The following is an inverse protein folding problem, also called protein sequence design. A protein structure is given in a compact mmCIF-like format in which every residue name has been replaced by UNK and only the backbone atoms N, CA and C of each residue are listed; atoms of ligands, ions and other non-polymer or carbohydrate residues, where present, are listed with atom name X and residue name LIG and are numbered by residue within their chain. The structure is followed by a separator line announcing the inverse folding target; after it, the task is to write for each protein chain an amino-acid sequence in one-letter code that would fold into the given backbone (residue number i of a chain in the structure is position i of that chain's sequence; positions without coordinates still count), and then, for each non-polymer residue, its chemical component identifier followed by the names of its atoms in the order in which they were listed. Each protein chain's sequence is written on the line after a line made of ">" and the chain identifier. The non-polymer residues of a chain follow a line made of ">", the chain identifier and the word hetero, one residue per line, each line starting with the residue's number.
data_IF_842575425081
#
_entry.id   IF_842575425081
#
_cell.length_a   1.000
_cell.length_b   1.000
_cell.length_c   1.000
_cell.angle_alpha   90.00
_cell.angle_beta   90.00
_cell.angle_gamma   90.00
#
_symmetry.space_group_name_H-M   'P 1'
#
loop_
_entity.id
_entity.type
_entity.pdbx_description
1 polymer ?
#
# COMPACT_ATOMS: atom_id res chain seq x y z
N UNK A 1 -16.71 7.73 -53.66
CA UNK A 1 -15.63 6.59 -53.54
C UNK A 1 -14.80 6.36 -52.23
N UNK A 2 -15.90 5.96 -50.97
CA UNK A 2 -14.82 5.31 -49.98
C UNK A 2 -14.10 4.28 -49.88
N UNK A 3 -12.79 4.20 -49.25
CA UNK A 3 -12.51 3.10 -49.19
C UNK A 3 -12.79 2.09 -47.87
N UNK A 4 -12.53 0.88 -47.98
CA UNK A 4 -13.44 -0.11 -47.15
C UNK A 4 -12.48 -0.44 -45.94
N UNK A 5 -13.21 -0.66 -44.82
CA UNK A 5 -12.62 -1.00 -43.59
C UNK A 5 -11.58 -2.26 -43.43
N UNK A 6 -10.39 -2.03 -42.92
CA UNK A 6 -9.69 -3.10 -43.01
C UNK A 6 -10.33 -3.88 -41.50
N UNK A 7 -10.21 -5.12 -41.98
CA UNK A 7 -10.51 -6.38 -40.95
C UNK A 7 -9.53 -6.12 -39.77
N UNK A 8 -9.76 -6.54 -38.21
CA UNK A 8 -9.13 -7.00 -37.29
C UNK A 8 -7.97 -7.97 -37.53
N UNK A 9 -6.83 -8.09 -37.54
CA UNK A 9 -6.46 -8.91 -37.44
C UNK A 9 -6.42 -10.14 -35.85
N UNK A 10 -6.61 -11.42 -36.30
CA UNK A 10 -6.41 -12.38 -35.40
C UNK A 10 -4.92 -12.80 -34.59
N UNK A 11 -5.24 -12.66 -33.24
CA UNK A 11 -3.98 -13.10 -32.45
C UNK A 11 -3.38 -12.00 -31.28
N UNK A 12 -3.58 -10.78 -30.95
CA UNK A 12 -3.00 -10.54 -29.68
C UNK A 12 -3.62 -11.34 -28.96
N UNK A 13 -2.82 -12.11 -27.90
CA UNK A 13 -3.14 -12.83 -26.54
C UNK A 13 -3.38 -11.65 -25.44
N UNK A 14 -4.48 -11.89 -24.74
CA UNK A 14 -4.77 -10.84 -24.12
C UNK A 14 -3.59 -11.01 -22.42
N UNK A 15 -3.25 -9.25 -22.33
CA UNK A 15 -1.79 -9.42 -21.38
C UNK A 15 -3.01 -9.82 -19.83
N UNK A 16 -1.84 -11.15 -19.31
CA UNK A 16 -2.23 -11.50 -18.06
C UNK A 16 -3.33 -10.74 -17.31
N UNK A 17 -4.33 -11.05 -17.26
CA UNK A 17 -5.64 -10.35 -16.29
C UNK A 17 -4.97 -10.15 -15.01
N UNK A 18 -5.24 -8.58 -14.77
CA UNK A 18 -5.34 -8.09 -13.37
C UNK A 18 -5.40 -9.35 -11.93
N UNK A 19 -4.96 -9.47 -11.47
CA UNK A 19 -5.39 -10.59 -10.39
C UNK A 19 -6.68 -10.10 -9.70
N UNK A 20 -7.95 -10.50 -9.79
CA UNK A 20 -9.22 -10.49 -8.96
C UNK A 20 -8.26 -9.40 -7.82
N UNK A 21 -8.85 -8.65 -7.45
CA UNK A 21 -8.86 -7.60 -6.15
C UNK A 21 -8.90 -8.54 -4.88
N UNK A 22 -8.34 -8.88 -3.92
CA UNK A 22 -8.58 -10.41 -2.63
C UNK A 22 -9.71 -9.80 -2.41
N UNK A 23 -10.75 -10.39 -1.91
CA UNK A 23 -11.82 -10.21 -0.78
C UNK A 23 -11.91 -8.96 0.22
N UNK A 24 -12.43 -8.11 0.27
CA UNK A 24 -12.33 -7.12 1.53
C UNK A 24 -12.53 -7.90 2.28
N UNK A 25 -11.48 -7.75 3.53
CA UNK A 25 -11.57 -8.70 4.63
C UNK A 25 -13.23 -8.23 5.38
N UNK A 26 -13.53 -9.12 5.99
CA UNK A 26 -14.94 -8.96 7.00
C UNK A 26 -14.42 -7.64 8.50
N UNK A 27 -15.35 -7.08 8.58
CA UNK A 27 -15.63 -5.97 9.89
C UNK A 27 -14.33 -6.67 11.08
N UNK A 28 -14.94 -8.34 11.31
CA UNK A 28 -14.43 -9.09 12.52
C UNK A 28 -13.29 -9.35 12.32
N UNK A 29 -12.80 -9.37 10.89
CA UNK A 29 -11.30 -9.74 10.28
C UNK A 29 -10.50 -8.88 10.53
N UNK A 30 -10.89 -7.63 10.35
CA UNK A 30 -9.81 -6.46 10.57
C UNK A 30 -9.61 -5.98 11.77
N UNK A 31 -10.87 -6.27 12.97
CA UNK A 31 -10.44 -5.80 13.85
C UNK A 31 -10.06 -6.57 14.97
N UNK A 32 -9.52 -7.70 14.51
CA UNK A 32 -8.79 -9.23 14.63
C UNK A 32 -7.57 -9.78 14.30
N UNK A 33 -7.46 -9.01 13.55
CA UNK A 33 -6.35 -9.40 12.85
C UNK A 33 -5.01 -9.14 13.47
N UNK A 34 -5.03 -8.67 14.76
CA UNK A 34 -3.41 -7.88 15.24
C UNK A 34 -3.48 -7.33 16.50
N UNK A 35 -2.61 -6.92 17.17
CA UNK A 35 -3.01 -6.22 18.29
C UNK A 35 -3.23 -4.58 18.13
N UNK A 36 -2.54 -4.29 17.32
CA UNK A 36 -2.89 -2.75 16.59
C UNK A 36 -3.94 -3.01 15.63
N UNK A 37 -4.44 -3.80 15.18
CA UNK A 37 -5.59 -3.60 14.11
C UNK A 37 -6.55 -2.92 14.71
N UNK A 38 -7.28 -3.09 15.27
CA UNK A 38 -8.29 -1.22 16.14
C UNK A 38 -7.36 -0.15 15.91
N UNK A 39 -6.74 -0.06 16.03
CA UNK A 39 -5.88 1.38 15.99
C UNK A 39 -6.28 2.01 14.47
N UNK A 40 -5.83 0.91 13.68
CA UNK A 40 -6.01 1.21 12.16
C UNK A 40 -6.68 1.13 12.22
N UNK A 41 -7.78 0.47 12.14
CA UNK A 41 -9.40 -0.14 11.74
C UNK A 41 -9.87 1.81 12.37
N UNK A 42 -9.45 2.34 13.38
CA UNK A 42 -10.06 3.76 14.02
C UNK A 42 -9.46 4.84 12.80
N UNK A 43 -8.23 4.43 12.52
CA UNK A 43 -7.57 5.36 11.62
C UNK A 43 -8.47 5.45 10.13
N UNK A 44 -9.16 4.31 9.93
CA UNK A 44 -9.70 3.75 8.16
C UNK A 44 -11.22 4.96 8.31
N UNK A 45 -11.80 4.67 9.92
CA UNK A 45 -12.90 5.61 10.33
C UNK A 45 -12.82 7.03 10.19
N UNK A 46 -11.86 7.49 10.22
CA UNK A 46 -11.93 8.94 10.97
C UNK A 46 -10.92 9.51 9.93
N UNK A 47 -10.00 9.27 9.05
CA UNK A 47 -9.05 9.66 8.29
C UNK A 47 -9.35 8.67 6.54
N UNK A 48 -10.07 8.37 6.63
CA UNK A 48 -10.45 7.41 5.29
C UNK A 48 -9.29 6.53 4.71
N UNK A 49 -10.04 5.40 3.44
CA UNK A 49 -8.66 4.70 3.22
C UNK A 49 -7.50 5.22 2.17
N UNK A 50 -7.75 5.90 1.81
CA UNK A 50 -6.84 6.71 0.73
C UNK A 50 -5.79 7.58 1.58
N UNK A 51 -5.81 7.91 2.79
CA UNK A 51 -5.16 8.63 3.86
C UNK A 51 -4.60 7.49 4.63
N UNK A 52 -5.09 6.61 4.91
CA UNK A 52 -4.67 5.31 5.94
C UNK A 52 -3.23 4.32 4.71
N UNK A 53 -3.83 4.24 3.57
CA UNK A 53 -3.17 3.04 2.59
C UNK A 53 -2.13 4.03 2.03
N UNK A 54 -1.99 5.40 2.20
CA UNK A 54 -0.83 6.18 1.87
C UNK A 54 -0.07 6.22 2.65
N UNK A 55 -0.37 6.65 3.65
CA UNK A 55 0.54 7.00 4.86
C UNK A 55 0.95 5.63 5.32
N UNK A 56 0.76 4.47 5.18
CA UNK A 56 1.06 2.95 5.35
C UNK A 56 1.98 2.65 4.19
N UNK A 57 1.92 2.80 3.30
CA UNK A 57 3.09 2.60 2.37
C UNK A 57 4.18 3.74 2.04
N UNK A 58 4.27 4.80 2.64
CA UNK A 58 5.16 5.76 3.20
C UNK A 58 5.93 5.06 4.21
N UNK A 59 5.12 4.87 5.33
CA UNK A 59 5.87 4.41 6.77
C UNK A 59 6.27 2.97 6.27
N UNK A 60 5.60 1.96 5.57
CA UNK A 60 6.20 0.93 5.03
C UNK A 60 7.93 1.16 4.13
N UNK A 61 8.00 1.98 2.97
CA UNK A 61 8.86 2.34 2.14
C UNK A 61 10.06 2.84 2.96
N UNK A 62 9.59 3.84 4.21
CA UNK A 62 10.82 4.44 4.75
C UNK A 62 11.46 3.25 5.83
N UNK A 63 10.68 2.55 6.25
CA UNK A 63 11.36 1.26 7.62
C UNK A 63 12.06 0.34 6.73
N UNK A 64 11.63 0.10 4.86
CA UNK A 64 12.14 -0.40 4.24
C UNK A 64 13.95 -0.17 4.00
N UNK A 65 13.72 1.39 3.80
CA UNK A 65 14.90 1.83 3.90
C UNK A 65 15.99 2.29 4.66
N UNK A 66 15.45 2.02 6.19
CA UNK A 66 16.28 2.52 6.99
C UNK A 66 16.89 0.58 7.68
N UNK A 67 16.23 -0.23 7.04
CA UNK A 67 17.01 -1.54 7.00
C UNK A 67 17.69 -1.75 5.86
N UNK A 68 17.59 -1.14 4.66
CA UNK A 68 18.67 -1.10 3.97
C UNK A 68 20.05 -0.87 4.57
N UNK A 69 19.72 0.94 4.64
CA UNK A 69 21.13 1.21 5.02
C UNK A 69 21.76 0.90 6.20
N UNK A 70 21.35 0.23 7.55
CA UNK A 70 21.54 -0.97 8.34
C UNK A 70 22.51 -1.68 8.07
N UNK A 71 21.84 -2.14 6.97
CA UNK A 71 22.92 -3.85 6.26
C UNK A 71 23.90 -3.12 5.73
N UNK A 72 23.72 -1.64 4.94
CA UNK A 72 24.56 -1.74 4.53
C UNK A 72 25.88 -0.64 5.56
N UNK A 73 25.40 -0.38 6.91
CA UNK A 73 26.55 0.20 7.86
C UNK A 73 27.18 -0.93 8.40
N UNK A 74 26.56 -2.32 8.49
CA UNK A 74 27.13 -3.33 9.03
C UNK A 74 27.67 -4.60 7.87
N UNK A 75 27.86 -3.78 6.40
CA UNK A 75 28.17 -4.87 5.65
C UNK A 75 27.63 -6.00 5.29
N UNK A 76 26.63 -6.41 6.03
CA UNK A 76 25.30 -7.70 5.58
C UNK A 76 25.43 -7.96 3.79
N UNK A 77 25.41 -9.39 3.64
CA UNK A 77 25.33 -9.14 2.75
C UNK A 77 23.66 -9.29 1.96
N UNK A 78 23.61 -8.81 0.73
CA UNK A 78 22.36 -8.07 -0.28
C UNK A 78 21.00 -9.54 0.29
N UNK A 79 21.76 -10.60 -0.25
CA UNK A 79 20.70 -11.96 -0.12
C UNK A 79 20.27 -11.79 1.17
N UNK A 80 20.54 -11.54 2.77
CA UNK A 80 19.84 -11.74 3.70
C UNK A 80 19.12 -10.47 4.01
N UNK A 81 19.33 -8.83 3.28
CA UNK A 81 17.98 -7.79 3.11
C UNK A 81 17.31 -8.40 2.81
N UNK A 82 16.60 -9.08 1.86
CA UNK A 82 15.29 -9.39 1.30
C UNK A 82 14.23 -10.21 2.68
N UNK A 83 15.61 -11.06 3.07
CA UNK A 83 14.76 -11.83 4.74
C UNK A 83 14.38 -10.88 5.52
N UNK A 84 14.90 -9.61 6.07
CA UNK A 84 14.70 -9.07 6.95
C UNK A 84 13.35 -8.26 6.49
N UNK A 85 13.59 -7.48 5.01
CA UNK A 85 12.52 -7.10 4.80
C UNK A 85 10.91 -7.81 4.88
N UNK A 86 11.05 -9.07 4.34
CA UNK A 86 10.44 -10.19 4.18
C UNK A 86 9.59 -10.30 5.90
N UNK A 87 10.73 -10.36 6.76
CA UNK A 87 10.42 -10.43 8.38
C UNK A 87 9.67 -9.56 8.77
N UNK A 88 9.77 -8.12 8.81
CA UNK A 88 9.48 -7.26 9.02
C UNK A 88 8.36 -6.31 8.64
N UNK A 89 7.86 -7.00 7.33
CA UNK A 89 6.55 -7.21 6.61
C UNK A 89 5.56 -8.57 7.22
N UNK A 90 6.19 -9.56 7.67
CA UNK A 90 5.47 -10.70 7.96
C UNK A 90 4.81 -10.28 9.48
N UNK A 91 5.82 -9.50 10.51
CA UNK A 91 6.06 -9.07 12.02
C UNK A 91 5.00 -7.72 11.82
N UNK A 92 4.78 -7.37 11.12
CA UNK A 92 3.64 -5.82 10.83
C UNK A 92 2.49 -6.59 10.44
N UNK A 93 2.26 -7.63 9.50
CA UNK A 93 0.71 -8.17 9.55
C UNK A 93 0.02 -8.93 10.49
N UNK A 94 0.89 -9.50 11.28
CA UNK A 94 0.81 -10.66 12.30
C UNK A 94 0.46 -9.46 13.45
N UNK A 95 1.19 -8.42 13.65
CA UNK A 95 0.49 -7.13 14.52
C UNK A 95 -0.12 -6.46 14.01
N UNK A 96 -1.48 -6.49 12.78
CA UNK A 96 -2.52 -5.74 12.40
C UNK A 96 -1.83 -4.26 11.69
N UNK A 97 -1.03 -3.65 11.57
CA UNK A 97 -0.38 -2.63 10.48
C UNK A 97 -1.01 -2.69 9.43
N UNK A 98 -1.26 -3.59 8.45
CA UNK A 98 -0.97 -4.00 6.82
C UNK A 98 -2.63 -4.52 7.17
N UNK A 99 -3.62 -4.24 7.84
CA UNK A 99 -5.51 -4.15 7.51
C UNK A 99 -5.48 -3.74 6.16
N UNK A 100 -6.12 -4.60 5.48
CA UNK A 100 -6.47 -3.48 4.22
C UNK A 100 -7.90 -2.90 4.12
N UNK A 101 -8.01 -1.65 3.83
CA UNK A 101 -9.41 -1.30 3.49
C UNK A 101 -10.62 -1.74 2.75
N UNK A 102 -11.75 -1.35 1.84
CA UNK A 102 -11.99 -1.59 1.14
C UNK A 102 -13.57 -0.99 1.30
N UNK A 103 -13.83 -0.62 2.26
CA UNK A 103 -15.67 0.12 2.58
C UNK A 103 -15.67 1.15 2.87
N UNK A 104 -14.64 1.61 3.94
CA UNK A 104 -14.47 2.74 5.31
C UNK A 104 -14.45 4.66 4.15
N UNK A 105 -14.61 4.05 2.60
CA UNK A 105 -14.72 5.36 2.10
C UNK A 105 -13.08 6.18 2.72
N UNK A 106 -13.78 7.66 2.11
CA UNK A 106 -13.00 9.12 2.81
C UNK A 106 -13.03 8.71 4.40
N UNK A 107 -13.90 8.05 5.23
CA UNK A 107 -13.71 8.24 6.31
C UNK A 107 -14.18 10.18 7.28
N UNK A 108 -14.23 10.25 8.51
CA UNK A 108 -14.82 11.52 8.80
C UNK A 108 -13.86 12.73 8.06
N UNK A 109 -12.82 12.64 8.08
CA UNK A 109 -11.73 13.68 7.85
C UNK A 109 -10.76 13.68 6.39
N UNK A 110 -11.54 12.41 5.90
CA UNK A 110 -10.50 11.97 4.42
C UNK A 110 -9.98 13.38 3.61
N UNK A 111 -11.14 13.83 3.44
CA UNK A 111 -10.74 15.14 2.33
C UNK A 111 -9.94 16.15 2.98
N UNK A 112 -10.34 16.65 4.00
CA UNK A 112 -9.21 17.33 4.63
C UNK A 112 -7.69 17.09 5.03
N UNK A 113 -8.14 15.70 5.73
CA UNK A 113 -6.13 14.92 5.83
C UNK A 113 -5.87 15.17 4.16
N UNK A 114 -6.24 14.83 3.30
CA UNK A 114 -5.65 14.92 2.37
C UNK A 114 -5.39 16.33 1.39
N UNK A 115 -5.84 17.36 2.05
CA UNK A 115 -5.80 18.75 1.84
C UNK A 115 -4.83 18.95 2.78
N UNK A 116 -4.62 18.45 4.04
CA UNK A 116 -3.31 18.70 5.01
C UNK A 116 -2.44 17.82 4.37
N UNK A 117 -2.34 16.75 4.18
CA UNK A 117 -1.47 16.52 3.32
C UNK A 117 -0.53 16.89 2.51
N UNK A 118 -1.37 17.18 1.13
CA UNK A 118 -0.89 18.42 0.20
C UNK A 118 -0.14 19.24 0.92
N UNK A 119 -0.61 20.21 1.90
CA UNK A 119 -0.15 21.81 1.95
C UNK A 119 0.90 21.42 2.85
N UNK A 120 0.94 19.95 3.75
CA UNK A 120 2.24 20.08 4.74
C UNK A 120 3.84 19.29 3.87
N UNK A 121 3.02 19.54 2.69
CA UNK A 121 4.63 19.09 1.90
C UNK A 121 4.74 17.61 2.14
N UNK A 122 3.67 16.82 2.21
CA UNK A 122 4.26 15.25 3.02
C UNK A 122 4.10 14.28 1.40
N UNK A 123 4.02 14.92 0.41
CA UNK A 123 3.94 14.80 -0.96
C UNK A 123 5.37 14.36 -1.81
N UNK A 124 6.15 15.97 -1.17
CA UNK A 124 7.18 16.88 -1.63
C UNK A 124 8.49 15.40 -1.43
N UNK A 125 8.30 14.94 -0.03
CA UNK A 125 8.57 13.64 0.62
C UNK A 125 8.64 11.87 -0.17
N UNK A 126 8.19 12.03 -2.29
CA UNK A 126 8.18 11.15 -1.98
C UNK A 126 8.98 10.32 -2.76
N UNK A 127 9.51 9.21 -1.99
CA UNK A 127 10.88 8.01 -2.16
C UNK A 127 10.76 7.51 -3.71
N UNK A 128 10.06 7.82 -4.16
CA UNK A 128 9.67 7.37 -5.45
C UNK A 128 10.62 8.23 -6.84
N UNK A 129 10.90 9.43 -5.96
CA UNK A 129 12.46 9.88 -6.42
C UNK A 129 13.47 10.28 -6.31
N UNK A 130 13.78 9.09 -4.93
CA UNK A 130 15.14 8.91 -4.28
C UNK A 130 15.82 7.64 -4.45
#
# INVERSE_FOLDING_TARGET
>A
KPKPGAKPKPGAKPKPGAKAKAPVPTEEEQWSAGLFAPVVVFGYFWFGEQFVSKTRGKGIGLHSQIINAFCETFAIPSRKRQGFIKTAKKTGHDLGFLVPGGWWGNGLFGEQAMEWYKTSGIDRWDVSKW
#
